data_IF_318315174604
#
_entry.id   IF_318315174604
#
_cell.length_a   1.000
_cell.length_b   1.000
_cell.length_c   1.000
_cell.angle_alpha   90.00
_cell.angle_beta   90.00
_cell.angle_gamma   90.00
#
_symmetry.space_group_name_H-M   'P 1'
#
loop_
_entity.id
_entity.type
_entity.pdbx_description
1 polymer ?
#
# COMPACT_ATOMS: atom_id res chain seq x y z
N UNK A 1 40.28 -8.68 -47.25
CA UNK A 1 41.37 -9.48 -47.93
C UNK A 1 41.76 -10.73 -47.10
N UNK A 2 41.63 -11.86 -47.61
CA UNK A 2 42.46 -12.91 -47.26
C UNK A 2 41.93 -13.99 -45.57
N UNK A 3 40.70 -14.85 -46.02
CA UNK A 3 40.75 -16.30 -46.05
C UNK A 3 41.76 -17.37 -45.67
N UNK A 4 41.69 -17.89 -44.89
CA UNK A 4 41.23 -19.46 -45.14
C UNK A 4 41.41 -20.57 -43.81
N UNK A 5 40.66 -21.25 -43.14
CA UNK A 5 40.78 -22.96 -43.05
C UNK A 5 41.82 -23.14 -41.76
N UNK A 6 41.98 -24.45 -40.99
CA UNK A 6 41.33 -25.68 -40.87
C UNK A 6 40.96 -26.18 -39.81
N UNK A 7 40.41 -27.32 -39.52
CA UNK A 7 39.81 -28.09 -38.62
C UNK A 7 40.89 -28.86 -37.95
N UNK A 8 41.03 -29.26 -36.74
CA UNK A 8 41.14 -30.20 -35.84
C UNK A 8 40.47 -30.55 -34.74
N UNK A 9 39.65 -32.00 -35.13
CA UNK A 9 38.34 -32.53 -34.19
C UNK A 9 39.81 -33.01 -33.63
N UNK A 10 39.35 -33.57 -32.05
CA UNK A 10 39.85 -34.48 -30.82
C UNK A 10 38.44 -35.10 -30.12
N UNK A 11 38.19 -36.51 -30.88
CA UNK A 11 37.16 -37.29 -29.94
C UNK A 11 37.86 -37.57 -28.35
N UNK A 12 37.93 -36.81 -27.61
CA UNK A 12 38.03 -37.52 -26.32
C UNK A 12 37.00 -38.17 -25.53
N UNK A 13 37.19 -39.78 -25.68
CA UNK A 13 36.05 -40.17 -25.40
C UNK A 13 36.61 -40.65 -23.84
N UNK A 14 36.42 -40.06 -22.27
CA UNK A 14 36.45 -40.51 -20.97
C UNK A 14 35.49 -40.87 -20.47
N UNK A 15 35.17 -42.30 -20.23
CA UNK A 15 34.60 -43.12 -19.59
C UNK A 15 33.47 -42.41 -18.29
N UNK A 16 32.60 -42.41 -18.54
CA UNK A 16 31.36 -42.19 -17.85
C UNK A 16 31.79 -43.31 -16.51
N UNK A 17 32.53 -43.30 -15.71
CA UNK A 17 32.38 -44.39 -14.39
C UNK A 17 30.74 -43.40 -13.99
N UNK A 18 29.30 -44.32 -13.80
CA UNK A 18 28.20 -44.36 -13.32
C UNK A 18 28.85 -44.15 -11.72
N UNK A 19 29.37 -42.78 -11.08
CA UNK A 19 29.18 -42.32 -9.46
C UNK A 19 27.85 -41.99 -9.88
N UNK A 20 26.92 -42.67 -8.78
CA UNK A 20 25.52 -42.38 -8.59
C UNK A 20 25.80 -41.55 -7.36
N UNK A 21 25.88 -39.47 -8.09
CA UNK A 21 25.91 -38.23 -7.01
C UNK A 21 24.75 -38.24 -6.82
N UNK A 22 24.60 -38.70 -5.90
CA UNK A 22 23.29 -38.38 -5.34
C UNK A 22 23.32 -36.67 -5.08
N UNK A 23 22.63 -35.97 -6.09
CA UNK A 23 22.43 -34.57 -5.60
C UNK A 23 21.84 -34.35 -4.47
N UNK A 24 22.21 -33.58 -3.59
CA UNK A 24 21.71 -33.43 -2.36
C UNK A 24 20.34 -32.14 -2.89
N UNK A 25 19.02 -32.93 -2.88
CA UNK A 25 17.63 -32.23 -2.99
C UNK A 25 17.67 -30.89 -1.89
N UNK A 26 17.86 -30.01 -2.96
CA UNK A 26 17.97 -28.28 -2.94
C UNK A 26 16.51 -28.65 -1.86
N UNK A 27 16.52 -27.91 -0.30
CA UNK A 27 15.09 -28.01 -0.09
C UNK A 27 14.58 -27.14 -0.37
N UNK A 28 12.83 -27.94 -0.95
CA UNK A 28 12.46 -26.96 -1.88
C UNK A 28 11.83 -25.27 -1.18
N UNK A 29 11.95 -24.32 -1.05
CA UNK A 29 12.23 -23.05 -0.17
C UNK A 29 10.32 -23.38 -0.21
N UNK A 30 9.17 -23.36 0.24
CA UNK A 30 7.96 -22.75 0.19
C UNK A 30 7.98 -21.61 -0.44
N UNK A 31 7.32 -21.78 -1.86
CA UNK A 31 6.56 -20.35 -2.41
C UNK A 31 6.12 -19.17 -1.26
N UNK A 32 6.98 -18.00 -1.48
CA UNK A 32 6.23 -16.82 -0.57
C UNK A 32 5.02 -16.64 -0.96
N UNK A 33 4.34 -16.58 -0.01
CA UNK A 33 2.54 -16.45 0.11
C UNK A 33 2.07 -15.32 -0.88
N UNK A 34 1.10 -15.45 -1.61
CA UNK A 34 0.90 -14.52 -2.78
C UNK A 34 1.11 -12.98 -2.10
N UNK A 35 1.16 -12.10 -2.89
CA UNK A 35 1.03 -10.47 -2.23
C UNK A 35 -0.47 -10.42 -2.70
N UNK A 36 -1.43 -9.73 -1.60
CA UNK A 36 -2.93 -8.94 -1.82
C UNK A 36 -2.43 -8.26 -2.99
N UNK A 37 -3.72 -8.13 -3.55
CA UNK A 37 -4.15 -7.62 -5.14
C UNK A 37 -4.04 -5.53 -4.83
N UNK A 38 -2.84 -5.01 -5.57
CA UNK A 38 -2.63 -3.87 -5.34
C UNK A 38 -4.15 -2.63 -5.25
N UNK A 39 -5.33 -3.34 -6.09
CA UNK A 39 -5.91 -2.32 -6.43
C UNK A 39 -6.81 -2.64 -4.65
N UNK A 40 -7.13 -3.78 -4.29
CA UNK A 40 -7.95 -4.29 -3.12
C UNK A 40 -7.34 -3.32 -2.05
N UNK A 41 -5.96 -3.02 -1.67
CA UNK A 41 -4.96 -2.49 -0.95
C UNK A 41 -5.58 -0.81 -1.00
N UNK A 42 -5.56 -0.16 -2.19
CA UNK A 42 -5.71 1.21 -2.73
C UNK A 42 -7.00 1.36 -2.31
N UNK A 43 -7.89 0.15 -2.49
CA UNK A 43 -9.85 0.82 -1.78
C UNK A 43 -9.62 0.53 -0.29
N UNK A 44 -9.02 -0.47 0.40
CA UNK A 44 -8.54 -0.73 1.73
C UNK A 44 -8.34 0.48 2.66
N UNK A 45 -7.29 1.14 1.82
CA UNK A 45 -6.78 2.19 2.06
C UNK A 45 -7.75 3.68 2.49
N UNK A 46 -8.55 3.91 1.48
CA UNK A 46 -9.93 4.30 1.12
C UNK A 46 -10.73 4.66 2.30
N UNK A 47 -11.33 3.67 2.31
CA UNK A 47 -12.25 3.09 3.52
C UNK A 47 -11.22 3.50 4.90
N UNK A 48 -10.23 3.05 5.14
CA UNK A 48 -9.56 3.63 6.40
C UNK A 48 -9.49 4.97 6.62
N UNK A 49 -9.48 5.64 5.66
CA UNK A 49 -9.40 7.68 5.14
C UNK A 49 -10.80 7.92 5.38
N UNK A 50 -11.90 7.16 4.94
CA UNK A 50 -13.39 7.06 5.44
C UNK A 50 -13.52 6.81 6.82
N UNK A 51 -13.40 5.69 7.42
CA UNK A 51 -13.56 5.40 8.52
C UNK A 51 -13.34 6.46 9.71
N UNK A 52 -12.07 6.79 9.69
CA UNK A 52 -11.19 7.78 10.36
C UNK A 52 -11.89 9.18 10.25
N UNK A 53 -12.23 9.39 9.14
CA UNK A 53 -13.09 10.91 9.15
C UNK A 53 -14.56 10.89 9.60
N UNK A 54 -15.12 9.61 9.63
CA UNK A 54 -16.21 9.22 10.13
C UNK A 54 -16.34 9.10 11.75
N UNK A 55 -15.33 8.73 12.37
CA UNK A 55 -14.80 8.59 13.60
C UNK A 55 -14.71 10.29 14.21
N UNK A 56 -14.10 10.82 13.94
CA UNK A 56 -13.81 12.33 13.94
C UNK A 56 -15.06 13.17 13.83
N UNK A 57 -16.26 13.32 12.79
CA UNK A 57 -17.66 13.49 12.83
C UNK A 57 -17.79 13.61 14.26
N UNK A 58 -18.10 11.68 14.24
CA UNK A 58 -19.00 11.93 15.91
C UNK A 58 -18.45 12.35 17.17
N UNK A 59 -17.02 12.35 17.07
CA UNK A 59 -16.26 12.60 18.11
C UNK A 59 -16.58 14.83 18.39
N UNK A 60 -16.22 15.14 17.50
CA UNK A 60 -17.00 16.26 17.33
C UNK A 60 -18.13 16.54 18.08
N UNK A 61 -19.21 15.86 17.73
CA UNK A 61 -20.45 16.16 17.74
C UNK A 61 -20.65 15.61 19.37
N UNK A 62 -20.50 14.79 20.39
CA UNK A 62 -19.66 14.61 21.30
C UNK A 62 -19.21 15.19 22.28
N UNK A 63 -18.45 16.06 21.67
CA UNK A 63 -17.84 16.88 22.21
C UNK A 63 -18.68 18.18 22.39
N UNK A 64 -19.11 18.71 21.12
CA UNK A 64 -20.58 19.74 21.69
C UNK A 64 -21.94 19.60 21.83
N UNK A 65 -22.21 18.38 21.82
CA UNK A 65 -23.35 17.73 22.84
C UNK A 65 -22.77 17.69 24.23
N UNK A 66 -21.66 17.32 24.49
CA UNK A 66 -21.00 17.64 26.12
C UNK A 66 -20.47 18.95 26.57
N UNK A 67 -20.57 20.07 26.00
CA UNK A 67 -20.78 21.61 26.59
C UNK A 67 -18.88 21.53 26.24
N UNK A 68 -18.32 20.96 26.18
CA UNK A 68 -17.25 21.69 25.83
C UNK A 68 -16.50 22.36 24.78
N UNK A 69 -17.28 22.43 23.61
CA UNK A 69 -17.37 23.49 22.29
C UNK A 69 -18.63 24.24 22.44
N UNK A 70 -18.96 25.05 21.65
CA UNK A 70 -19.87 25.81 21.25
C UNK A 70 -20.10 25.77 19.75
N UNK A 71 -21.44 25.06 20.03
CA UNK A 71 -21.93 25.03 18.03
C UNK A 71 -21.24 25.70 17.15
N UNK A 72 -20.94 26.66 16.84
CA UNK A 72 -20.57 27.20 15.89
C UNK A 72 -18.85 26.37 15.39
N UNK A 73 -17.92 26.55 16.60
CA UNK A 73 -16.93 25.73 16.42
C UNK A 73 -17.08 24.07 16.27
N UNK A 74 -17.92 23.36 16.48
CA UNK A 74 -18.17 22.29 15.96
C UNK A 74 -18.59 22.17 14.45
N UNK A 75 -19.40 23.17 14.40
CA UNK A 75 -19.38 23.65 12.38
C UNK A 75 -17.93 23.67 12.17
N UNK A 76 -17.28 24.45 12.40
CA UNK A 76 -16.07 24.61 11.63
C UNK A 76 -15.21 23.21 11.95
N UNK A 77 -15.32 22.73 12.84
CA UNK A 77 -14.48 21.27 12.67
C UNK A 77 -15.02 20.09 11.42
N UNK A 78 -16.88 20.55 11.46
CA UNK A 78 -17.13 19.63 10.39
C UNK A 78 -17.07 19.67 9.32
N UNK A 79 -16.88 20.93 8.84
CA UNK A 79 -16.45 21.57 7.82
C UNK A 79 -15.42 21.22 6.78
N UNK A 80 -14.05 21.38 8.25
CA UNK A 80 -12.83 20.46 7.56
C UNK A 80 -12.71 19.13 7.21
N UNK A 81 -13.29 18.24 8.04
CA UNK A 81 -13.67 17.18 7.95
C UNK A 81 -14.25 16.85 6.28
N UNK A 82 -14.78 17.36 6.16
CA UNK A 82 -15.96 18.03 5.01
C UNK A 82 -14.68 17.91 3.73
N UNK A 83 -14.08 19.06 3.58
CA UNK A 83 -12.92 19.13 2.66
C UNK A 83 -11.77 17.85 2.54
N UNK A 84 -11.68 17.59 4.00
CA UNK A 84 -10.74 16.27 3.92
C UNK A 84 -11.50 15.12 3.19
N UNK A 85 -12.74 15.19 3.09
CA UNK A 85 -13.55 13.99 2.78
C UNK A 85 -13.27 14.21 1.17
N UNK A 86 -13.98 15.82 0.68
CA UNK A 86 -13.81 15.65 -0.80
C UNK A 86 -12.27 15.45 -1.59
N UNK A 87 -11.64 15.96 -0.55
CA UNK A 87 -9.99 15.74 -1.15
C UNK A 87 -9.43 14.10 -1.30
N UNK A 88 -9.79 13.01 -0.38
CA UNK A 88 -9.69 11.70 -0.17
C UNK A 88 -11.07 11.46 -1.49
N UNK A 89 -11.97 11.53 -1.85
CA UNK A 89 -12.31 11.26 -3.00
C UNK A 89 -12.04 11.71 -4.29
N UNK A 90 -11.28 12.93 -4.32
CA UNK A 90 -10.88 13.58 -5.84
C UNK A 90 -9.42 12.99 -5.96
N UNK A 91 -8.81 12.67 -5.03
CA UNK A 91 -7.36 11.62 -5.06
C UNK A 91 -7.86 10.06 -6.07
N UNK A 92 -9.19 9.60 -4.82
CA UNK A 92 -9.71 8.15 -5.59
C UNK A 92 -9.96 8.05 -7.03
N UNK A 93 -10.70 9.11 -7.47
CA UNK A 93 -11.09 9.35 -9.37
C UNK A 93 -9.85 9.45 -9.55
N UNK A 94 -8.65 9.53 -9.23
CA UNK A 94 -7.55 9.21 -10.20
C UNK A 94 -6.83 7.98 -9.65
N UNK A 95 -7.19 6.65 -9.08
CA UNK A 95 -6.65 5.66 -8.80
C UNK A 95 -7.61 4.75 -8.49
N UNK A 96 -8.78 4.83 -9.68
CA UNK A 96 -9.54 3.48 -9.48
C UNK A 96 -10.58 3.39 -8.58
N UNK A 97 -11.00 4.39 -7.73
CA UNK A 97 -11.61 4.21 -6.46
C UNK A 97 -10.91 4.37 -5.32
N UNK A 98 -9.69 3.70 -4.98
CA UNK A 98 -8.15 3.61 -3.93
C UNK A 98 -7.63 4.78 -3.53
N UNK A 99 -6.93 4.34 -2.70
CA UNK A 99 -5.47 5.46 -2.66
C UNK A 99 -4.41 5.10 -2.72
N UNK A 100 -2.94 5.60 -3.20
CA UNK A 100 -2.25 5.57 -2.96
C UNK A 100 -1.59 5.22 -1.78
N UNK A 101 -0.14 4.95 -1.52
CA UNK A 101 0.15 4.98 0.07
C UNK A 101 0.68 6.61 0.31
N UNK A 102 1.38 7.30 -0.58
CA UNK A 102 1.49 8.95 -0.10
C UNK A 102 0.15 9.57 -0.57
N UNK A 103 -0.55 9.50 -0.99
CA UNK A 103 -2.53 10.43 -0.92
C UNK A 103 -2.64 10.09 0.91
N UNK A 104 -2.21 8.75 0.87
CA UNK A 104 -3.38 7.78 2.51
C UNK A 104 -2.14 9.17 3.41
N UNK A 105 -0.96 8.93 2.67
CA UNK A 105 0.03 9.30 4.14
C UNK A 105 -0.54 11.07 4.04
N UNK A 106 -0.79 11.89 2.95
CA UNK A 106 -1.09 13.07 2.95
C UNK A 106 -2.89 13.26 4.23
N UNK A 107 -3.45 12.49 3.76
CA UNK A 107 -5.10 12.41 4.29
C UNK A 107 -4.87 12.29 5.64
N UNK A 108 -3.92 11.49 6.26
CA UNK A 108 -3.66 10.91 7.49
C UNK A 108 -3.14 11.77 8.39
N UNK A 109 -1.79 13.24 8.05
CA UNK A 109 -1.42 14.31 8.63
C UNK A 109 -2.59 15.10 8.56
N UNK A 110 -3.62 15.16 7.71
CA UNK A 110 -4.79 16.56 7.68
C UNK A 110 -5.54 16.06 8.93
N UNK A 111 -5.68 15.26 8.87
CA UNK A 111 -6.74 14.24 10.21
C UNK A 111 -6.04 13.93 11.43
N UNK A 112 -4.57 13.98 11.97
CA UNK A 112 -4.27 13.84 12.90
C UNK A 112 -4.18 15.57 13.48
N UNK A 113 -3.98 16.29 12.49
CA UNK A 113 -4.39 17.90 12.56
C UNK A 113 -5.47 18.14 12.86
N UNK A 114 -6.78 17.56 12.09
CA UNK A 114 -8.13 17.75 12.90
C UNK A 114 -8.74 16.70 14.20
N UNK A 115 -7.90 15.70 14.49
CA UNK A 115 -7.83 14.95 15.55
C UNK A 115 -7.36 15.93 17.00
N UNK A 116 -5.91 16.81 16.79
CA UNK A 116 -5.56 17.42 17.97
C UNK A 116 -6.61 18.82 18.41
N UNK A 117 -7.15 19.47 16.74
CA UNK A 117 -8.19 20.66 17.09
C UNK A 117 -9.21 19.92 18.25
N UNK A 118 -9.46 18.92 18.13
CA UNK A 118 -10.84 18.22 18.81
C UNK A 118 -10.36 17.82 20.13
N UNK A 119 -8.82 18.22 20.46
CA UNK A 119 -8.42 17.87 22.19
C UNK A 119 -8.01 16.24 22.04
N UNK A 120 -7.33 15.78 21.12
CA UNK A 120 -6.89 14.37 21.03
C UNK A 120 -5.19 14.53 20.61
#
# INVERSE_FOLDING_TARGET
>A
MQRLIRAAACCVLVSSLAACIVQPQQPVRPAPPPRPNPQVVANERMQQIQGRIENLHRRIDARVNGGYYPPPYGAQLHHRLDVIRQEANDMSAQHSGGLSGDEQRVLNQELDTAARAIGE
#
